data_IF_635445644462
#
_entry.id   IF_635445644462
#
_cell.length_a   1.000
_cell.length_b   1.000
_cell.length_c   1.000
_cell.angle_alpha   90.00
_cell.angle_beta   90.00
_cell.angle_gamma   90.00
#
_symmetry.space_group_name_H-M   'P 1'
#
loop_
_entity.id
_entity.type
_entity.pdbx_description
1 polymer ?
#
# COMPACT_ATOMS: atom_id res chain seq x y z
N UNK A 1 -30.37 56.06 -51.88
CA UNK A 1 -29.67 54.28 -51.22
C UNK A 1 -28.99 53.72 -50.10
N UNK A 2 -30.17 53.31 -49.11
CA UNK A 2 -28.92 52.38 -48.20
C UNK A 2 -28.16 51.22 -48.67
N UNK A 3 -27.03 51.47 -47.55
CA UNK A 3 -25.52 50.62 -47.80
C UNK A 3 -25.98 50.26 -46.21
N UNK A 4 -26.11 49.54 -45.38
CA UNK A 4 -25.48 48.67 -44.36
C UNK A 4 -25.44 47.09 -44.96
N UNK A 5 -24.89 46.28 -44.51
CA UNK A 5 -24.17 45.92 -43.16
C UNK A 5 -22.78 44.91 -43.52
N UNK A 6 -21.31 45.40 -42.36
CA UNK A 6 -21.46 43.85 -42.08
C UNK A 6 -20.21 44.45 -40.43
N UNK A 7 -20.81 44.08 -39.18
CA UNK A 7 -20.11 43.64 -38.38
C UNK A 7 -19.11 42.32 -38.27
N UNK A 8 -17.44 42.59 -38.71
CA UNK A 8 -17.08 41.44 -38.64
C UNK A 8 -16.00 41.45 -37.16
N UNK A 9 -16.84 41.84 -36.37
CA UNK A 9 -16.62 41.33 -34.83
C UNK A 9 -17.45 40.30 -34.06
N UNK A 10 -17.57 39.39 -34.84
CA UNK A 10 -18.25 38.37 -33.81
C UNK A 10 -17.72 36.93 -33.83
N UNK A 11 -16.83 36.60 -34.88
CA UNK A 11 -16.24 34.99 -34.61
C UNK A 11 -15.09 34.90 -33.12
N UNK A 12 -14.02 35.46 -32.86
CA UNK A 12 -13.39 35.19 -32.15
C UNK A 12 -13.62 35.54 -30.31
N UNK A 13 -15.15 36.17 -30.37
CA UNK A 13 -15.94 35.87 -28.57
C UNK A 13 -16.10 34.55 -28.43
N UNK A 14 -16.83 33.78 -28.91
CA UNK A 14 -17.11 32.34 -28.94
C UNK A 14 -16.04 31.41 -29.00
N UNK A 15 -15.10 31.33 -29.46
CA UNK A 15 -14.02 30.43 -29.21
C UNK A 15 -12.99 30.63 -28.34
N UNK A 16 -13.00 31.67 -27.75
CA UNK A 16 -12.58 31.85 -26.15
C UNK A 16 -13.47 30.76 -25.09
N UNK A 17 -14.58 30.91 -24.97
CA UNK A 17 -15.03 30.30 -24.05
C UNK A 17 -15.61 28.85 -24.01
N UNK A 18 -15.12 28.35 -25.31
CA UNK A 18 -14.96 26.30 -25.19
C UNK A 18 -13.87 26.46 -25.12
N UNK A 19 -12.74 27.00 -25.47
CA UNK A 19 -11.30 26.32 -24.44
C UNK A 19 -11.29 26.83 -23.02
N UNK A 20 -11.48 27.77 -22.44
CA UNK A 20 -12.02 27.93 -21.07
C UNK A 20 -13.05 26.58 -20.44
N UNK A 21 -14.03 26.05 -21.40
CA UNK A 21 -14.72 24.93 -20.84
C UNK A 21 -13.65 23.65 -20.77
N UNK A 22 -12.87 23.45 -21.38
CA UNK A 22 -12.02 22.02 -21.39
C UNK A 22 -10.51 22.09 -20.93
N UNK A 23 -10.54 23.36 -20.21
CA UNK A 23 -9.53 23.48 -19.40
C UNK A 23 -9.56 23.12 -17.76
N UNK A 24 -10.66 23.19 -17.58
CA UNK A 24 -11.56 22.86 -15.84
C UNK A 24 -12.14 21.19 -16.01
N UNK A 25 -10.75 20.39 -15.82
CA UNK A 25 -11.14 19.13 -14.94
C UNK A 25 -9.83 18.22 -15.34
N UNK A 26 -8.85 18.38 -15.16
CA UNK A 26 -7.40 17.74 -14.74
C UNK A 26 -7.58 17.58 -13.56
N UNK A 27 -8.67 16.17 -13.20
CA UNK A 27 -9.00 16.11 -11.93
C UNK A 27 -7.56 15.28 -11.32
N UNK A 28 -7.10 15.81 -10.74
CA UNK A 28 -5.87 15.05 -9.96
C UNK A 28 -6.29 13.60 -9.49
N UNK A 29 -5.98 12.70 -10.35
CA UNK A 29 -6.35 11.36 -9.94
C UNK A 29 -5.14 10.70 -9.09
N UNK A 30 -5.99 10.41 -8.11
CA UNK A 30 -5.67 10.11 -6.27
C UNK A 30 -5.17 8.78 -6.45
N UNK A 31 -3.97 8.43 -6.76
CA UNK A 31 -3.26 7.03 -6.22
C UNK A 31 -4.01 5.95 -5.05
N UNK A 32 -4.54 5.14 -5.18
CA UNK A 32 -5.63 4.13 -3.97
C UNK A 32 -4.52 3.35 -3.35
N UNK A 33 -4.44 3.19 -2.42
CA UNK A 33 -3.86 2.26 -1.50
C UNK A 33 -4.99 1.38 -0.67
N UNK A 34 -4.66 -0.28 -1.34
CA UNK A 34 -5.18 -0.74 -0.41
C UNK A 34 -4.70 -1.22 0.94
N UNK A 35 -5.14 -1.19 1.89
CA UNK A 35 -5.31 -2.09 3.02
C UNK A 35 -5.46 -3.37 2.84
N UNK A 36 -4.64 -4.10 2.72
CA UNK A 36 -4.24 -5.66 2.94
C UNK A 36 -4.36 -6.65 3.83
N UNK A 37 -4.76 -7.66 3.57
CA UNK A 37 -4.21 -9.10 4.80
C UNK A 37 -3.50 -10.21 3.90
N UNK A 38 -2.65 -10.41 5.56
CA UNK A 38 -1.92 -11.66 5.29
C UNK A 38 -2.25 -12.91 6.42
N UNK A 39 -2.43 -13.84 5.55
CA UNK A 39 -3.27 -14.81 6.66
C UNK A 39 -2.37 -15.73 7.36
N UNK A 40 -2.64 -15.93 8.58
CA UNK A 40 -2.21 -16.82 9.66
C UNK A 40 -1.91 -17.63 8.69
N UNK A 41 -2.28 -18.47 8.33
CA UNK A 41 -2.13 -19.70 7.64
C UNK A 41 -0.47 -19.48 6.89
N UNK A 42 -0.74 -18.20 6.09
CA UNK A 42 1.07 -18.30 5.08
C UNK A 42 1.36 -17.98 5.79
N UNK A 43 1.34 -16.61 6.87
CA UNK A 43 2.20 -16.35 7.96
C UNK A 43 3.03 -17.51 8.98
N UNK A 44 2.26 -18.12 9.00
CA UNK A 44 2.96 -19.22 10.23
C UNK A 44 3.66 -20.34 9.30
N UNK A 45 3.29 -20.72 8.00
CA UNK A 45 4.33 -21.26 7.00
C UNK A 45 5.41 -20.97 7.18
N UNK A 46 5.77 -19.48 6.75
CA UNK A 46 6.96 -18.81 6.89
C UNK A 46 7.67 -18.91 8.36
N UNK A 47 7.05 -18.12 9.12
CA UNK A 47 7.56 -18.13 10.32
C UNK A 47 8.43 -19.69 11.09
N UNK A 48 7.81 -20.35 10.69
CA UNK A 48 7.65 -22.30 11.05
C UNK A 48 9.22 -22.30 10.50
N UNK A 49 9.65 -22.27 9.26
CA UNK A 49 10.61 -22.57 8.77
C UNK A 49 12.17 -21.73 9.63
N UNK A 50 12.63 -22.26 9.80
CA UNK A 50 14.58 -22.29 10.55
C UNK A 50 15.07 -21.06 9.51
N UNK A 51 14.66 -21.16 7.61
CA UNK A 51 15.30 -20.44 7.02
C UNK A 51 15.43 -19.24 6.79
N UNK A 52 13.83 -18.83 6.87
CA UNK A 52 13.13 -17.95 7.06
C UNK A 52 14.03 -16.55 7.88
N UNK A 53 13.96 -14.89 7.24
CA UNK A 53 15.00 -14.10 7.95
C UNK A 53 14.21 -12.61 7.56
N UNK A 54 13.30 -12.51 6.84
CA UNK A 54 12.93 -10.94 6.41
C UNK A 54 11.60 -11.54 5.61
N UNK A 55 11.02 -10.63 5.41
CA UNK A 55 9.71 -10.39 4.12
C UNK A 55 9.73 -9.36 3.75
N UNK A 56 10.16 -9.02 2.26
CA UNK A 56 9.92 -8.12 1.41
C UNK A 56 8.99 -8.14 0.61
N UNK A 57 7.98 -6.94 0.31
CA UNK A 57 6.10 -6.58 0.18
C UNK A 57 6.78 -5.42 -0.96
N UNK A 58 6.41 -5.90 -2.20
CA UNK A 58 6.31 -5.32 -3.40
C UNK A 58 4.92 -4.72 -3.60
N UNK A 59 4.95 -3.43 -4.17
CA UNK A 59 3.33 -2.99 -4.66
C UNK A 59 3.68 -3.84 -6.08
N UNK A 60 2.21 -4.00 -5.65
CA UNK A 60 1.33 -5.08 -6.87
C UNK A 60 -0.01 -4.20 -7.34
N UNK A 61 -0.23 -3.92 -9.14
CA UNK A 61 -1.31 -3.41 -9.49
C UNK A 61 -2.06 -4.97 -10.00
N UNK A 62 -3.29 -5.17 -9.35
CA UNK A 62 -3.99 -6.38 -10.77
C UNK A 62 -4.52 -5.29 -12.11
N UNK A 63 -4.69 -4.76 -11.80
CA UNK A 63 -5.22 -4.13 -13.14
C UNK A 63 -4.19 -2.75 -13.44
N UNK A 64 -3.41 -2.10 -14.32
CA UNK A 64 -2.62 -1.29 -14.48
C UNK A 64 -3.56 -0.05 -15.24
N UNK A 65 -4.46 -0.16 -15.67
CA UNK A 65 -5.36 0.30 -16.61
C UNK A 65 -6.62 0.56 -15.60
N UNK A 66 -6.87 0.11 -14.84
CA UNK A 66 -8.00 0.79 -14.06
C UNK A 66 -7.05 1.23 -12.76
N UNK A 67 -6.97 2.23 -13.00
CA UNK A 67 -7.05 3.89 -11.93
C UNK A 67 -8.10 3.57 -10.62
N UNK A 68 -9.08 3.11 -10.54
CA UNK A 68 -9.89 2.88 -9.25
C UNK A 68 -9.32 1.65 -8.91
N UNK A 69 -8.71 0.74 -9.44
CA UNK A 69 -7.74 -0.19 -8.55
C UNK A 69 -7.11 0.14 -7.66
N UNK A 70 -6.99 0.24 -6.37
CA UNK A 70 -5.77 0.08 -5.42
C UNK A 70 -4.56 -0.43 -5.77
N UNK A 71 -3.33 -0.02 -5.39
CA UNK A 71 -2.18 -0.78 -5.00
C UNK A 71 -2.06 -1.81 -3.94
N UNK A 72 -1.68 -3.09 -4.12
CA UNK A 72 -1.94 -4.15 -2.87
C UNK A 72 -0.39 -4.47 -2.98
N UNK A 73 -0.13 -5.34 -2.18
CA UNK A 73 1.38 -5.87 -2.34
C UNK A 73 1.26 -7.71 -2.30
N UNK A 74 2.59 -7.77 -3.01
CA UNK A 74 2.75 -8.89 -3.03
C UNK A 74 4.34 -9.19 -1.93
N UNK A 75 4.07 -10.32 -1.52
CA UNK A 75 5.09 -11.21 -0.60
C UNK A 75 6.55 -11.87 -1.16
N UNK A 76 7.69 -11.61 -1.40
CA UNK A 76 8.78 -12.35 -1.12
C UNK A 76 9.28 -12.69 0.01
N UNK A 77 10.27 -13.88 0.10
CA UNK A 77 10.68 -14.12 1.88
C UNK A 77 12.06 -14.41 1.22
N UNK A 78 13.07 -13.66 2.16
CA UNK A 78 14.01 -14.00 2.38
C UNK A 78 14.19 -15.10 3.02
N UNK A 79 15.39 -15.68 2.99
CA UNK A 79 16.27 -16.52 3.98
C UNK A 79 17.11 -16.04 4.37
N UNK A 80 17.99 -16.06 5.54
CA UNK A 80 19.62 -15.91 6.01
C UNK A 80 20.83 -15.60 5.37
N UNK A 81 20.52 -16.51 4.38
CA UNK A 81 21.56 -15.98 2.93
C UNK A 81 21.16 -14.64 2.29
N UNK A 82 19.78 -14.10 2.39
CA UNK A 82 19.36 -13.11 1.57
C UNK A 82 19.02 -14.26 -0.01
N UNK A 83 18.74 -15.39 -0.14
CA UNK A 83 18.11 -15.41 -1.05
C UNK A 83 16.85 -15.79 -1.18
N UNK A 84 16.12 -15.30 -2.25
CA UNK A 84 14.23 -15.76 -2.33
C UNK A 84 14.07 -16.95 -1.73
N UNK A 85 12.97 -17.22 -1.13
CA UNK A 85 12.58 -18.53 -1.04
C UNK A 85 11.39 -19.11 -1.74
N UNK A 86 10.42 -17.96 -2.44
CA UNK A 86 9.47 -18.12 -3.28
C UNK A 86 9.32 -16.98 -4.38
N UNK A 87 10.61 -17.38 -5.13
CA UNK A 87 11.11 -16.15 -6.54
C UNK A 87 10.15 -16.15 -7.56
N UNK A 88 9.60 -17.69 -7.50
CA UNK A 88 8.55 -17.46 -8.62
C UNK A 88 7.32 -17.45 -8.66
N UNK A 89 6.56 -17.61 -7.14
CA UNK A 89 5.24 -17.59 -6.74
C UNK A 89 5.32 -16.55 -5.72
N UNK A 90 5.63 -15.47 -5.53
CA UNK A 90 5.88 -14.34 -4.47
C UNK A 90 4.17 -14.22 -3.74
N UNK A 91 3.74 -14.37 -2.47
CA UNK A 91 2.19 -14.49 -2.17
C UNK A 91 1.85 -13.04 -2.45
N UNK A 92 0.36 -13.26 -2.69
CA UNK A 92 -0.67 -12.09 -2.96
C UNK A 92 -1.27 -11.53 -1.89
N UNK A 93 -1.06 -10.42 -1.51
CA UNK A 93 -2.05 -10.29 -0.22
C UNK A 93 -3.23 -9.59 -1.08
N UNK A 94 -4.13 -10.38 -0.25
CA UNK A 94 -6.10 -10.08 -0.65
C UNK A 94 -6.28 -8.84 -0.26
N UNK A 95 -7.03 -7.71 -0.78
CA UNK A 95 -8.03 -6.80 -0.01
C UNK A 95 -8.63 -7.13 0.99
N UNK A 96 -8.11 -6.35 2.32
CA UNK A 96 -9.58 -6.65 3.38
C UNK A 96 -11.00 -5.92 2.89
N UNK A 97 -11.75 -6.39 3.02
CA UNK A 97 -12.85 -6.06 2.32
C UNK A 97 -13.06 -4.70 2.91
N UNK A 98 -13.18 -3.73 1.95
CA UNK A 98 -14.02 -2.25 2.37
C UNK A 98 -12.60 -1.02 2.53
N UNK A 99 -11.42 -1.43 2.56
CA UNK A 99 -10.96 -0.47 3.60
C UNK A 99 -9.40 -0.15 2.24
N UNK A 100 -10.20 1.15 1.24
CA UNK A 100 -9.17 2.21 0.44
C UNK A 100 -8.86 2.92 1.96
N UNK A 101 -7.57 3.13 1.98
CA UNK A 101 -7.01 4.54 2.65
C UNK A 101 -6.69 5.70 1.73
N UNK A 102 -7.75 7.12 1.94
CA UNK A 102 -6.78 7.73 1.40
C UNK A 102 -5.95 8.55 1.84
N UNK A 103 -5.02 8.36 1.34
CA UNK A 103 -3.65 9.19 1.61
C UNK A 103 -3.43 10.15 0.60
N UNK A 104 -2.78 11.42 1.22
CA UNK A 104 -3.08 12.43 0.30
C UNK A 104 -1.40 13.52 0.51
N UNK A 105 -0.76 13.76 -0.79
CA UNK A 105 0.63 14.59 -0.47
C UNK A 105 1.33 13.81 -1.05
N UNK A 106 2.83 14.45 -1.51
CA UNK A 106 3.76 13.96 -2.31
C UNK A 106 4.23 12.14 -1.21
N UNK A 107 4.51 11.46 -1.89
CA UNK A 107 5.16 9.82 -1.16
C UNK A 107 5.95 9.27 -2.11
N UNK A 108 6.72 9.01 -1.88
CA UNK A 108 8.09 7.55 -2.11
C UNK A 108 7.62 6.24 -2.25
N UNK A 109 7.36 5.69 -3.32
CA UNK A 109 6.77 4.16 -3.65
C UNK A 109 8.38 3.19 -3.71
N UNK A 110 8.51 2.71 -2.59
CA UNK A 110 9.73 1.38 -2.51
C UNK A 110 9.37 0.13 -1.82
N UNK A 111 9.96 -0.72 -2.31
CA UNK A 111 9.77 -1.96 -1.04
C UNK A 111 9.54 -1.66 0.13
N UNK A 112 9.21 -2.39 1.14
CA UNK A 112 9.04 -2.94 2.44
C UNK A 112 9.36 -3.79 2.67
N UNK A 113 9.69 -3.69 4.27
CA UNK A 113 10.41 -4.94 4.63
C UNK A 113 9.62 -5.25 6.06
N UNK A 114 10.08 -6.74 6.33
CA UNK A 114 9.74 -6.57 7.72
C UNK A 114 10.29 -8.04 7.96
N UNK A 115 11.11 -7.95 9.47
CA UNK A 115 11.96 -8.81 10.05
C UNK A 115 10.96 -9.85 10.25
N UNK A 116 11.45 -11.38 10.39
CA UNK A 116 10.69 -12.54 11.02
C UNK A 116 10.68 -12.35 12.49
N UNK A 117 12.04 -11.32 13.00
CA UNK A 117 11.77 -11.11 14.43
C UNK A 117 10.40 -10.03 15.25
N UNK A 118 10.35 -9.13 14.11
CA UNK A 118 9.53 -8.38 14.03
C UNK A 118 8.10 -8.94 13.85
N UNK A 119 7.83 -9.66 13.02
CA UNK A 119 6.52 -10.48 12.84
C UNK A 119 6.42 -11.07 14.41
N UNK A 120 7.29 -11.73 14.85
CA UNK A 120 6.81 -12.51 15.69
C UNK A 120 6.88 -11.79 17.09
N UNK A 121 7.43 -10.84 17.10
CA UNK A 121 7.41 -9.64 18.47
C UNK A 121 5.67 -9.09 18.18
N UNK A 122 5.18 -9.21 17.17
CA UNK A 122 3.92 -9.34 16.22
C UNK A 122 2.67 -9.78 17.42
N UNK A 123 2.96 -11.57 16.99
CA UNK A 123 2.32 -12.45 17.00
C UNK A 123 2.56 -13.18 18.40
N UNK A 124 3.24 -12.19 19.32
CA UNK A 124 3.33 -13.24 20.50
C UNK A 124 3.33 -12.57 21.90
N UNK A 125 2.40 -12.90 22.54
CA UNK A 125 2.24 -12.27 24.04
C UNK A 125 3.66 -12.26 25.13
N UNK A 126 3.09 -11.36 26.11
CA UNK A 126 3.96 -10.52 26.68
C UNK A 126 4.64 -12.16 27.66
N UNK A 127 3.78 -13.34 27.85
CA UNK A 127 3.77 -14.45 28.11
C UNK A 127 4.66 -15.71 27.56
N UNK A 128 4.80 -15.09 26.57
CA UNK A 128 6.03 -15.64 25.50
C UNK A 128 5.01 -17.25 24.64
N UNK A 129 3.55 -16.67 24.68
CA UNK A 129 2.46 -17.29 24.22
C UNK A 129 2.92 -16.92 22.35
N UNK A 130 1.95 -17.51 21.67
CA UNK A 130 1.97 -17.25 20.49
C UNK A 130 -0.18 -17.06 20.34
N UNK A 131 -0.25 -15.67 19.82
CA UNK A 131 -1.57 -14.69 19.96
C UNK A 131 -2.39 -15.74 18.89
N UNK A 132 -3.84 -15.90 19.34
CA UNK A 132 -4.63 -16.14 18.26
C UNK A 132 -5.52 -15.34 16.90
N UNK A 133 -4.63 -15.68 16.25
CA UNK A 133 -5.46 -14.37 15.03
C UNK A 133 -5.68 -15.16 13.38
N UNK A 134 -6.48 -14.30 12.83
CA UNK A 134 -6.93 -14.52 11.78
C UNK A 134 -6.28 -14.40 10.51
N UNK A 135 -5.26 -13.07 10.97
CA UNK A 135 -4.67 -12.26 9.58
C UNK A 135 -3.85 -11.67 9.91
N UNK A 136 -2.74 -11.19 9.79
CA UNK A 136 -1.98 -9.91 9.62
C UNK A 136 -2.68 -8.85 9.02
N UNK A 137 -2.70 -7.37 9.25
CA UNK A 137 -3.27 -6.33 8.40
C UNK A 137 -2.45 -5.37 8.25
N UNK A 138 -2.20 -5.03 6.95
CA UNK A 138 -1.31 -3.84 6.46
C UNK A 138 -2.28 -2.72 6.22
N UNK A 139 -1.64 -1.76 6.51
CA UNK A 139 -2.26 -0.62 6.83
C UNK A 139 -1.73 0.90 5.98
N UNK A 140 -2.01 1.15 4.79
CA UNK A 140 -1.05 2.15 4.03
C UNK A 140 -0.93 3.19 4.81
N UNK A 141 0.23 3.47 5.08
CA UNK A 141 0.66 5.17 6.00
C UNK A 141 1.53 5.60 4.84
N UNK A 142 2.20 7.04 4.91
CA UNK A 142 3.02 7.57 4.98
C UNK A 142 3.96 8.10 5.98
N UNK A 143 5.21 7.50 5.83
CA UNK A 143 6.02 7.97 7.10
C UNK A 143 6.38 9.34 7.34
N UNK A 144 5.85 9.93 8.22
CA UNK A 144 6.90 11.28 8.76
C UNK A 144 7.68 11.60 8.16
N UNK A 145 9.24 10.47 8.69
CA UNK A 145 10.45 10.58 8.29
C UNK A 145 11.07 10.99 7.29
N UNK A 146 10.34 10.50 5.76
CA UNK A 146 11.29 10.02 5.30
C UNK A 146 10.14 9.96 3.77
N UNK A 147 8.83 9.88 4.08
CA UNK A 147 8.07 10.12 2.78
C UNK A 147 7.78 9.04 2.28
N UNK A 148 8.17 7.85 3.15
CA UNK A 148 7.87 6.54 1.83
C UNK A 148 6.49 6.24 2.40
N UNK A 149 5.91 5.40 1.52
CA UNK A 149 4.74 4.65 2.01
C UNK A 149 5.38 3.45 2.70
N UNK A 150 4.72 3.10 3.71
CA UNK A 150 4.65 2.06 4.37
C UNK A 150 3.66 1.70 5.44
N UNK A 151 3.66 0.52 5.89
CA UNK A 151 2.22 -0.24 6.27
C UNK A 151 2.65 -0.38 7.80
N UNK A 152 0.99 0.01 8.34
CA UNK A 152 1.05 -0.32 9.41
C UNK A 152 0.58 -1.24 9.83
N UNK A 153 0.96 -2.81 10.47
CA UNK A 153 0.76 -3.85 10.70
C UNK A 153 0.23 -4.14 12.24
N UNK A 154 -1.26 -4.67 12.61
CA UNK A 154 -1.99 -4.90 12.99
C UNK A 154 -2.53 -6.35 13.26
N UNK A 155 -3.22 -6.82 14.06
CA UNK A 155 -3.51 -8.09 13.80
C UNK A 155 -5.25 -8.38 13.47
N UNK A 156 -5.93 -9.29 13.33
CA UNK A 156 -7.41 -9.24 12.93
C UNK A 156 -7.47 -10.96 13.86
N UNK A 157 -8.46 -10.65 14.11
CA UNK A 157 -9.46 -11.80 14.84
C UNK A 157 -10.88 -11.87 14.67
N UNK A 158 -11.44 -12.90 14.09
CA UNK A 158 -13.34 -12.60 14.00
C UNK A 158 -13.65 -11.53 13.35
N UNK A 159 -12.64 -10.80 11.99
CA UNK A 159 -12.80 -9.27 11.84
C UNK A 159 -12.62 -8.24 12.76
N UNK A 160 -12.11 -7.68 13.88
CA UNK A 160 -11.96 -7.27 14.67
C UNK A 160 -10.33 -7.01 14.83
N UNK A 161 -9.99 -5.92 14.97
CA UNK A 161 -8.51 -5.55 15.42
C UNK A 161 -8.18 -5.95 16.63
N UNK A 162 -7.44 -6.77 16.92
CA UNK A 162 -6.80 -6.81 17.79
C UNK A 162 -6.06 -5.86 19.01
N UNK A 163 -6.57 -5.19 19.91
CA UNK A 163 -6.04 -3.96 20.39
C UNK A 163 -5.19 -4.47 21.58
N UNK A 164 -3.92 -4.74 21.27
CA UNK A 164 -2.69 -5.12 22.19
C UNK A 164 -2.01 -3.54 22.70
N UNK A 165 -2.57 -3.76 24.32
CA UNK A 165 -1.56 -2.38 25.01
C UNK A 165 -0.17 -2.15 25.39
N UNK A 166 0.31 -3.59 24.51
CA UNK A 166 1.59 -3.92 25.37
C UNK A 166 2.93 -3.30 24.75
N UNK A 167 3.77 -2.84 24.84
CA UNK A 167 4.95 -1.74 25.06
C UNK A 167 5.76 -2.30 24.00
N UNK A 168 5.35 -3.27 23.33
CA UNK A 168 6.71 -4.40 22.44
C UNK A 168 6.01 -3.70 20.78
N UNK A 169 4.73 -3.61 21.04
CA UNK A 169 3.71 -3.77 20.02
C UNK A 169 2.72 -2.49 19.98
N UNK A 170 3.06 -1.46 20.15
CA UNK A 170 2.99 0.07 19.81
C UNK A 170 3.79 0.18 18.21
N UNK A 171 2.99 0.43 17.59
CA UNK A 171 3.25 0.66 16.58
C UNK A 171 4.26 0.10 15.71
N UNK A 172 4.36 -0.96 15.36
CA UNK A 172 4.85 -2.00 14.59
C UNK A 172 4.46 -1.28 12.88
N UNK A 173 5.45 -0.41 12.29
CA UNK A 173 5.22 0.22 10.86
C UNK A 173 6.64 -1.15 10.30
N UNK A 174 6.11 -1.73 8.69
CA UNK A 174 6.96 -2.11 7.50
C UNK A 174 8.02 -0.80 7.74
N UNK A 175 9.68 -1.64 7.23
CA UNK A 175 10.66 -0.67 7.14
C UNK A 175 10.50 -0.40 5.69
N UNK A 176 11.13 0.86 5.03
CA UNK A 176 11.76 1.13 3.54
C UNK A 176 12.63 0.05 3.54
N UNK A 177 13.05 -0.79 2.23
CA UNK A 177 13.97 -1.55 2.07
C UNK A 177 15.05 -0.78 1.84
N UNK A 178 16.22 -1.12 2.27
CA UNK A 178 17.34 -1.16 1.94
C UNK A 178 17.57 -0.73 0.39
N UNK A 179 18.44 0.32 -0.61
CA UNK A 179 18.44 -0.68 -1.58
C UNK A 179 19.28 -1.47 -2.04
N UNK A 180 19.29 -2.24 -2.92
CA UNK A 180 20.09 -3.68 -3.22
C UNK A 180 21.47 -3.04 -3.34
N UNK A 181 22.15 -3.72 -2.80
CA UNK A 181 24.04 -3.55 -2.82
C UNK A 181 24.09 -4.85 -3.62
N UNK A 182 24.69 -3.81 -4.89
CA UNK A 182 25.53 -4.65 -6.01
C UNK A 182 26.74 -5.31 -5.06
#
# INVERSE_FOLDING_TARGET
>A
MKKRPLNFLRPFLAASTICLLFAMTSCKQATKFAQVKYTAAQVNYWLDSKSTDSFIFQFYSPQVDDVKKPYQLVSYILDTAGNYLNPLHPDTLAVTKDTTVNLTGPVVLGNTYLTKKAIIAVISTDAGGKRDYDYLVFTPKISASNQHLVYAIGLVKNGKFINYADEDTKDIDSNPSPPAKM
#
